data_IF_854255848908
#
_entry.id   IF_854255848908
#
_cell.length_a   1.000
_cell.length_b   1.000
_cell.length_c   1.000
_cell.angle_alpha   90.00
_cell.angle_beta   90.00
_cell.angle_gamma   90.00
#
_symmetry.space_group_name_H-M   'P 1'
#
loop_
_entity.id
_entity.type
_entity.pdbx_description
1 polymer ?
#
# COMPACT_ATOMS: atom_id res chain seq x y z
N UNK A 1 13.86 -0.56 -7.21
CA UNK A 1 13.29 -1.10 -8.33
C UNK A 1 11.92 -1.88 -7.11
N UNK A 2 10.69 -1.35 -7.49
CA UNK A 2 9.50 -1.87 -6.82
C UNK A 2 9.18 -3.30 -7.07
N UNK A 3 9.56 -3.60 -9.12
CA UNK A 3 9.74 -5.31 -9.33
C UNK A 3 10.33 -6.01 -8.47
N UNK A 4 11.29 -5.72 -8.50
CA UNK A 4 12.47 -6.21 -7.52
C UNK A 4 12.24 -6.94 -6.33
N UNK A 5 11.81 -6.10 -5.10
CA UNK A 5 10.77 -5.94 -4.35
C UNK A 5 9.79 -7.03 -4.45
N UNK A 6 8.94 -6.85 -5.58
CA UNK A 6 7.46 -7.62 -5.25
C UNK A 6 8.30 -9.57 -5.51
N UNK A 7 9.41 -9.49 -6.68
CA UNK A 7 9.68 -10.74 -6.70
C UNK A 7 10.19 -11.50 -5.68
N UNK A 8 10.45 -10.90 -4.94
CA UNK A 8 11.39 -11.31 -3.16
C UNK A 8 9.97 -11.38 -2.59
N UNK A 9 8.68 -11.07 -2.72
CA UNK A 9 7.95 -11.10 -1.73
C UNK A 9 7.43 -10.13 -1.69
N UNK A 10 8.19 -9.22 -1.68
CA UNK A 10 7.69 -7.76 -1.03
C UNK A 10 6.35 -7.04 -1.79
N UNK A 11 5.63 -6.11 -0.70
CA UNK A 11 4.85 -5.74 -1.40
C UNK A 11 4.59 -3.77 -1.30
N UNK A 12 4.19 -3.07 -1.68
CA UNK A 12 3.90 -1.85 -0.95
C UNK A 12 2.31 -1.00 -1.37
N UNK A 13 2.03 -0.26 -0.85
CA UNK A 13 0.41 0.40 -0.45
C UNK A 13 1.03 1.91 -1.18
N UNK A 14 -0.27 1.91 -2.05
CA UNK A 14 -0.82 2.86 -1.97
C UNK A 14 -1.60 3.73 -1.81
N UNK A 15 -2.24 4.92 -1.64
CA UNK A 15 -3.12 5.55 -1.45
C UNK A 15 -3.05 7.11 -2.28
N UNK A 16 -4.29 7.68 -2.96
CA UNK A 16 -4.35 8.60 -4.00
C UNK A 16 -2.85 8.83 -4.93
N UNK A 17 -2.40 8.20 -5.32
CA UNK A 17 -1.44 8.02 -6.13
C UNK A 17 0.07 8.25 -5.33
N UNK A 18 0.21 8.42 -3.97
CA UNK A 18 0.98 8.27 -3.74
C UNK A 18 1.58 6.83 -2.83
N UNK A 19 2.68 6.30 -2.61
CA UNK A 19 3.85 5.49 -2.19
C UNK A 19 3.24 5.85 -0.74
N UNK A 20 2.96 4.89 0.64
CA UNK A 20 2.51 5.03 1.60
C UNK A 20 4.01 4.70 2.32
N UNK A 21 4.60 5.43 2.85
CA UNK A 21 5.68 5.27 3.90
C UNK A 21 5.81 5.68 5.17
N UNK A 22 4.48 6.32 5.37
CA UNK A 22 3.92 6.52 7.17
C UNK A 22 2.75 6.75 7.32
N UNK A 23 2.42 6.25 8.66
CA UNK A 23 0.75 6.37 8.43
C UNK A 23 0.32 7.58 8.57
N UNK A 24 1.10 8.63 8.47
CA UNK A 24 0.45 10.87 8.74
C UNK A 24 0.16 10.32 7.70
N UNK A 25 0.53 9.55 6.57
CA UNK A 25 0.13 10.01 4.57
C UNK A 25 -1.18 9.71 4.75
N UNK A 26 -2.41 8.92 5.45
CA UNK A 26 -3.53 8.75 5.67
C UNK A 26 -4.03 9.11 6.66
N UNK A 27 -5.36 8.82 6.62
CA UNK A 27 -6.14 9.09 7.62
C UNK A 27 -6.93 8.04 7.80
N UNK A 28 -8.05 8.05 9.01
CA UNK A 28 -8.68 6.69 9.25
C UNK A 28 -10.07 6.76 8.17
N UNK A 29 -10.54 5.87 7.80
CA UNK A 29 -11.12 5.90 6.75
C UNK A 29 -10.41 5.60 5.17
N UNK A 30 -9.85 6.01 4.81
CA UNK A 30 -9.17 6.51 3.87
C UNK A 30 -8.85 4.80 3.23
N UNK A 31 -9.55 4.81 1.50
CA UNK A 31 -8.73 3.44 0.51
C UNK A 31 -7.46 3.14 0.43
N UNK A 32 -6.67 2.41 0.57
CA UNK A 32 -5.47 2.19 0.08
C UNK A 32 -5.48 0.90 -0.54
N UNK A 33 -4.41 1.15 -1.33
CA UNK A 33 -3.94 -0.41 -2.48
C UNK A 33 -2.86 -1.31 -2.06
N UNK A 34 -3.09 -2.32 -1.85
CA UNK A 34 -1.48 -2.84 -1.90
C UNK A 34 -1.51 -3.79 -2.90
N UNK A 35 -0.07 -3.27 -3.54
CA UNK A 35 0.59 -4.16 -4.58
C UNK A 35 1.16 -5.15 -4.17
N UNK A 36 1.33 -6.79 -4.50
CA UNK A 36 1.75 -7.56 -4.32
C UNK A 36 2.19 -7.87 -5.91
N UNK A 37 2.72 -9.14 -5.98
CA UNK A 37 3.28 -9.73 -6.96
C UNK A 37 2.53 -10.20 -7.61
N UNK A 38 1.21 -11.53 -6.80
CA UNK A 38 0.57 -12.00 -7.54
C UNK A 38 -0.64 -10.88 -7.58
N UNK A 39 -0.93 -9.85 -7.50
CA UNK A 39 -2.29 -8.49 -7.33
C UNK A 39 -2.48 -7.76 -6.85
N UNK A 40 -3.26 -7.34 -6.40
CA UNK A 40 -3.69 -6.52 -5.80
C UNK A 40 -4.64 -6.49 -4.37
N UNK A 41 -4.76 -5.79 -3.36
CA UNK A 41 -5.43 -5.96 -2.30
C UNK A 41 -6.14 -4.35 -1.75
N UNK A 42 -7.27 -4.65 -2.14
CA UNK A 42 -8.13 -2.67 -1.46
C UNK A 42 -8.48 -2.95 0.06
N UNK A 43 -7.98 -1.95 0.87
CA UNK A 43 -8.64 -2.24 2.18
C UNK A 43 -8.96 -0.71 2.63
N UNK A 44 -9.30 -0.42 3.76
CA UNK A 44 -9.77 0.88 4.68
C UNK A 44 -8.91 0.70 5.71
N UNK A 45 -8.06 2.45 6.01
CA UNK A 45 -7.18 2.46 7.04
C UNK A 45 -8.12 2.40 8.27
N UNK A 46 -7.59 2.07 9.57
CA UNK A 46 -8.34 2.17 10.93
C UNK A 46 -6.64 2.47 11.47
N UNK A 47 -6.95 3.64 11.78
CA UNK A 47 -6.32 4.32 12.79
C UNK A 47 -6.10 3.36 14.58
N UNK A 48 -5.05 3.65 14.83
CA UNK A 48 -5.60 3.25 17.00
C UNK A 48 -4.37 4.01 17.71
#
# INVERSE_FOLDING_TARGET
>A
NPYRMMEKGWSYMISNGEIIKSPDQVNDGDRVITQTSAGTISSIVVKR
#
